data_IF_085335063719
#
_entry.id   IF_085335063719
#
_cell.length_a   1.000
_cell.length_b   1.000
_cell.length_c   1.000
_cell.angle_alpha   90.00
_cell.angle_beta   90.00
_cell.angle_gamma   90.00
#
_symmetry.space_group_name_H-M   'P 1'
#
loop_
_entity.id
_entity.type
_entity.pdbx_description
1 polymer ?
#
# COMPACT_ATOMS: atom_id res chain seq x y z
N UNK A 1 7.26 15.29 -14.94
CA UNK A 1 6.53 14.48 -13.83
C UNK A 1 7.26 15.14 -12.22
N UNK A 2 8.44 14.78 -12.08
CA UNK A 2 9.28 14.85 -10.56
C UNK A 2 9.33 16.29 -10.04
N UNK A 3 9.79 17.24 -11.26
CA UNK A 3 9.07 18.63 -10.75
C UNK A 3 8.26 19.17 -10.19
N UNK A 4 6.83 18.38 -10.75
CA UNK A 4 5.73 18.71 -10.02
C UNK A 4 5.76 18.27 -8.20
N UNK A 5 6.38 16.93 -8.19
CA UNK A 5 6.56 16.44 -7.30
C UNK A 5 7.18 17.10 -5.96
N UNK A 6 8.50 17.76 -6.76
CA UNK A 6 9.61 18.54 -6.04
C UNK A 6 9.22 19.90 -5.65
N UNK A 7 8.32 20.52 -6.35
CA UNK A 7 7.52 21.70 -6.17
C UNK A 7 6.39 21.85 -5.05
N UNK A 8 6.01 20.89 -4.85
CA UNK A 8 4.14 20.56 -4.06
C UNK A 8 4.99 20.92 -3.08
N UNK A 9 4.29 22.00 -1.59
CA UNK A 9 4.29 21.98 -0.41
C UNK A 9 3.73 20.83 0.38
N UNK A 10 2.91 20.11 -0.38
CA UNK A 10 1.80 18.83 0.43
C UNK A 10 2.86 17.69 0.45
N UNK A 11 4.44 17.32 -0.37
CA UNK A 11 5.43 16.58 -0.26
C UNK A 11 5.98 17.12 0.62
N UNK A 12 6.48 18.11 1.43
CA UNK A 12 7.12 18.19 2.01
C UNK A 12 6.67 17.58 3.29
N UNK A 13 5.38 18.19 3.75
CA UNK A 13 4.72 17.72 4.86
C UNK A 13 4.79 16.37 4.48
N UNK A 14 4.37 15.71 3.62
CA UNK A 14 4.67 13.98 3.73
C UNK A 14 6.10 13.29 4.11
N UNK A 15 7.14 14.34 3.62
CA UNK A 15 8.59 14.27 4.18
C UNK A 15 8.71 13.93 5.58
N UNK A 16 8.42 15.03 6.24
CA UNK A 16 8.11 15.44 7.58
C UNK A 16 7.67 14.46 8.49
N UNK A 17 6.43 14.21 7.71
CA UNK A 17 6.11 12.77 8.87
C UNK A 17 6.18 11.55 8.55
N UNK A 18 7.24 11.19 7.27
CA UNK A 18 7.76 9.93 6.94
C UNK A 18 9.01 9.89 8.29
N UNK A 19 9.78 11.38 8.78
CA UNK A 19 10.80 11.17 9.16
C UNK A 19 10.83 11.04 11.27
N UNK A 20 9.54 11.80 11.05
CA UNK A 20 8.37 11.67 12.48
C UNK A 20 8.32 10.13 12.49
N UNK A 21 7.91 9.19 11.78
CA UNK A 21 7.87 7.57 11.80
C UNK A 21 8.86 7.99 12.24
N UNK A 22 10.32 7.22 11.19
CA UNK A 22 11.37 6.88 11.78
C UNK A 22 11.98 7.32 12.49
N UNK A 23 11.80 8.42 13.21
CA UNK A 23 12.64 8.94 14.40
C UNK A 23 11.38 7.93 15.66
N UNK A 24 10.35 7.74 15.94
CA UNK A 24 10.14 7.28 16.61
C UNK A 24 10.27 5.64 16.94
N UNK A 25 10.57 5.01 15.51
CA UNK A 25 11.16 3.73 15.27
C UNK A 25 12.56 3.48 15.79
N UNK A 26 13.44 4.00 15.39
CA UNK A 26 14.89 4.00 15.34
C UNK A 26 15.63 5.44 15.73
N UNK A 27 17.20 4.63 16.61
CA UNK A 27 17.99 5.70 16.97
C UNK A 27 18.76 6.64 15.69
N UNK A 28 18.97 5.97 14.74
CA UNK A 28 19.62 6.38 13.29
C UNK A 28 18.45 6.40 11.76
N UNK A 29 17.62 7.34 12.89
CA UNK A 29 16.65 7.51 12.01
C UNK A 29 16.75 8.17 10.30
N UNK A 30 17.67 9.61 10.26
CA UNK A 30 17.80 10.94 9.46
C UNK A 30 18.02 10.03 8.22
N UNK A 31 19.72 9.18 7.92
CA UNK A 31 19.80 8.65 6.65
C UNK A 31 18.92 7.53 5.98
N UNK A 32 18.24 6.61 6.88
CA UNK A 32 17.61 5.66 6.84
C UNK A 32 16.49 6.57 5.97
N UNK A 33 15.43 7.71 6.83
CA UNK A 33 13.96 7.74 6.33
C UNK A 33 14.89 8.71 4.90
N UNK A 34 15.67 9.03 5.12
CA UNK A 34 15.87 9.89 3.82
C UNK A 34 16.38 9.15 2.55
N UNK A 35 16.94 7.79 2.90
CA UNK A 35 17.06 6.60 1.69
C UNK A 35 16.01 6.17 1.28
N UNK A 36 14.80 5.67 2.16
CA UNK A 36 13.22 5.16 1.46
C UNK A 36 12.71 6.38 1.24
N UNK A 37 12.61 7.65 1.54
CA UNK A 37 12.18 8.48 0.82
C UNK A 37 12.62 8.96 -0.53
N UNK A 38 13.57 8.81 -0.69
CA UNK A 38 14.25 9.00 -1.96
C UNK A 38 14.10 7.79 -3.10
N UNK A 39 14.22 6.38 -2.36
CA UNK A 39 13.74 5.14 -3.36
C UNK A 39 12.30 5.40 -3.63
N UNK A 40 11.47 5.46 -2.57
CA UNK A 40 10.01 6.07 -2.67
C UNK A 40 9.73 6.68 -4.07
N UNK A 41 10.33 7.90 -3.87
CA UNK A 41 9.89 9.27 -4.80
C UNK A 41 9.79 8.39 -6.16
N UNK A 42 11.82 8.27 -6.53
CA UNK A 42 12.15 7.55 -7.73
C UNK A 42 10.95 6.36 -8.41
N UNK A 43 10.41 5.32 -7.45
CA UNK A 43 9.76 4.06 -7.59
C UNK A 43 8.50 5.00 -7.98
N UNK A 44 8.02 5.89 -7.12
CA UNK A 44 6.60 6.52 -7.72
C UNK A 44 6.29 7.50 -8.34
N UNK A 45 7.49 8.25 -8.80
CA UNK A 45 7.45 9.23 -10.25
C UNK A 45 7.91 7.98 -11.38
N UNK A 46 8.39 6.80 -11.41
CA UNK A 46 8.47 5.95 -12.58
C UNK A 46 7.33 5.02 -12.51
N UNK A 47 6.50 4.86 -11.74
CA UNK A 47 5.23 4.14 -11.50
C UNK A 47 4.51 4.99 -12.21
N UNK A 48 3.97 6.50 -11.85
CA UNK A 48 3.47 7.17 -12.43
C UNK A 48 3.53 7.38 -13.70
N UNK A 49 4.58 7.53 -14.40
CA UNK A 49 4.72 7.36 -15.64
C UNK A 49 4.69 6.22 -16.29
N UNK A 50 4.45 5.37 -15.91
CA UNK A 50 4.36 3.88 -16.44
C UNK A 50 2.76 3.49 -16.49
N UNK A 51 1.52 4.37 -15.29
CA UNK A 51 0.49 4.35 -15.18
C UNK A 51 -0.27 4.99 -16.74
N UNK A 52 0.59 6.72 -16.43
CA UNK A 52 0.22 7.43 -17.61
C UNK A 52 0.60 6.81 -19.37
N UNK A 53 1.59 6.23 -19.21
CA UNK A 53 1.74 5.75 -20.70
C UNK A 53 0.74 4.45 -21.02
N UNK A 54 -0.15 4.35 -20.04
CA UNK A 54 -1.05 2.88 -20.55
C UNK A 54 -2.42 3.65 -20.38
N UNK A 55 -2.71 4.92 -20.27
CA UNK A 55 -3.96 5.57 -19.87
C UNK A 55 -4.69 5.32 -19.17
N UNK A 56 -3.95 4.65 -17.91
CA UNK A 56 -4.71 4.94 -16.65
C UNK A 56 -4.86 6.48 -16.27
N UNK A 57 -6.10 7.28 -16.15
CA UNK A 57 -6.26 8.20 -15.40
C UNK A 57 -7.29 8.33 -14.55
N UNK A 58 -7.19 8.70 -13.63
CA UNK A 58 -8.59 9.05 -12.69
C UNK A 58 -8.63 10.17 -12.58
N UNK A 59 -10.44 10.53 -12.83
CA UNK A 59 -10.57 11.47 -12.81
C UNK A 59 -11.18 11.87 -11.17
N UNK A 60 -10.65 12.89 -10.58
CA UNK A 60 -10.47 13.16 -8.88
C UNK A 60 -12.27 13.46 -9.07
N UNK A 61 -13.18 12.85 -8.22
CA UNK A 61 -14.70 13.06 -7.14
C UNK A 61 -14.45 13.48 -6.00
N UNK A 62 -15.28 13.72 -5.85
CA UNK A 62 -15.61 14.03 -4.08
C UNK A 62 -15.42 13.01 -3.07
N UNK A 63 -16.04 11.80 -4.10
CA UNK A 63 -15.76 10.18 -3.12
C UNK A 63 -14.54 9.74 -3.18
N UNK A 64 -13.73 10.06 -3.85
CA UNK A 64 -12.41 9.34 -3.91
C UNK A 64 -11.60 10.36 -2.85
N UNK A 65 -12.13 12.33 -2.90
CA UNK A 65 -11.35 12.08 -1.48
C UNK A 65 -11.97 12.03 -0.02
N UNK A 66 -12.91 11.49 0.14
CA UNK A 66 -13.65 10.78 1.46
C UNK A 66 -12.71 9.51 1.32
N UNK A 67 -12.33 8.75 0.34
CA UNK A 67 -11.61 7.75 1.34
C UNK A 67 -10.32 8.19 2.15
N UNK A 68 -9.98 9.47 2.36
CA UNK A 68 -8.86 10.00 3.22
C UNK A 68 -9.35 9.80 4.11
N UNK A 69 -10.79 10.57 4.78
CA UNK A 69 -11.22 10.30 6.18
C UNK A 69 -11.34 9.02 6.35
N UNK A 70 -12.01 8.18 5.76
CA UNK A 70 -11.94 6.97 5.60
C UNK A 70 -11.18 5.65 6.11
N UNK A 71 -10.07 5.92 5.58
CA UNK A 71 -8.62 5.28 5.71
C UNK A 71 -8.35 5.46 6.92
N UNK A 72 -8.33 7.38 7.43
CA UNK A 72 -8.02 7.19 8.75
C UNK A 72 -8.79 6.11 9.75
N UNK A 73 -10.36 6.63 9.64
CA UNK A 73 -10.88 5.91 10.62
C UNK A 73 -10.59 4.30 10.88
N UNK A 74 -10.26 3.93 9.91
CA UNK A 74 -10.17 2.46 9.29
C UNK A 74 -8.84 1.96 9.95
N UNK A 75 -7.93 2.86 10.07
CA UNK A 75 -6.43 3.11 10.77
C UNK A 75 -6.48 2.62 12.25
N UNK A 76 -7.58 3.65 12.48
CA UNK A 76 -8.09 4.37 14.01
C UNK A 76 -7.95 2.69 14.59
N UNK A 77 -9.22 1.80 13.87
CA UNK A 77 -9.49 0.66 14.52
C UNK A 77 -8.09 -0.32 14.64
N UNK A 78 -7.29 -0.79 12.82
CA UNK A 78 -6.41 -1.52 13.05
C UNK A 78 -5.31 -1.06 11.89
N UNK A 79 -4.33 -1.01 12.55
CA UNK A 79 -3.75 -0.24 11.29
C UNK A 79 -3.18 -1.15 10.02
N UNK A 80 -3.69 -2.69 9.94
CA UNK A 80 -3.82 -3.44 8.58
C UNK A 80 -4.75 -3.01 8.28
N UNK A 81 -6.10 -2.18 8.11
CA UNK A 81 -7.19 -1.59 7.74
C UNK A 81 -6.71 -0.62 6.78
N UNK A 82 -5.62 0.26 7.16
CA UNK A 82 -5.05 1.30 6.31
C UNK A 82 -5.10 0.96 5.08
N UNK A 83 -4.71 -0.49 4.34
CA UNK A 83 -4.80 -0.71 3.35
C UNK A 83 -5.69 -0.51 2.28
N UNK A 84 -6.10 0.07 1.09
CA UNK A 84 -7.13 0.41 -0.09
C UNK A 84 -7.75 -0.95 -0.35
N UNK A 85 -6.82 -1.98 -0.01
CA UNK A 85 -6.97 -3.55 -0.09
C UNK A 85 -8.69 -3.98 0.75
N UNK A 86 -8.73 -3.01 2.03
CA UNK A 86 -10.28 -3.16 2.55
C UNK A 86 -10.89 -2.21 2.38
N UNK A 87 -10.64 -0.54 2.22
CA UNK A 87 -11.18 0.56 2.15
C UNK A 87 -12.28 0.10 1.10
N UNK A 88 -11.38 -0.03 -0.13
CA UNK A 88 -12.44 -0.15 -1.51
C UNK A 88 -13.11 -1.31 -1.56
N UNK A 89 -13.62 -2.63 -0.73
CA UNK A 89 -14.20 -3.19 -1.38
C UNK A 89 -15.15 -2.97 0.03
N UNK A 90 -15.21 -2.71 0.90
CA UNK A 90 -15.82 -1.93 1.82
C UNK A 90 -17.05 -0.91 1.52
N UNK A 91 -15.93 0.05 1.25
CA UNK A 91 -16.61 1.20 0.10
C UNK A 91 -17.87 0.44 -1.06
N UNK A 92 -17.60 -0.14 -1.72
CA UNK A 92 -18.27 -1.20 -2.19
C UNK A 92 -19.63 -1.26 -1.87
N UNK A 93 -19.46 -2.54 -1.06
CA UNK A 93 -20.25 -3.21 -0.50
C UNK A 93 -21.21 -2.55 0.52
N UNK A 94 -20.87 -1.46 1.06
CA UNK A 94 -21.94 -0.73 1.91
C UNK A 94 -22.40 0.39 1.05
N UNK A 95 -22.19 1.07 -0.47
CA UNK A 95 -22.97 1.33 -1.44
C UNK A 95 -23.86 0.49 -1.68
N UNK A 96 -23.61 -0.67 -2.01
CA UNK A 96 -24.45 -2.26 -2.44
C UNK A 96 -25.56 -2.41 -1.64
N UNK A 97 -25.31 -2.28 -0.09
CA UNK A 97 -26.25 -2.52 0.53
C UNK A 97 -27.28 -0.97 0.80
N UNK A 98 -26.85 0.02 1.06
CA UNK A 98 -27.61 1.33 0.65
C UNK A 98 -28.63 1.37 -0.36
N UNK A 99 -27.71 0.72 -1.44
CA UNK A 99 -29.02 0.76 -2.89
C UNK A 99 -29.80 0.09 -2.80
N UNK A 100 -29.73 -1.62 -1.91
CA UNK A 100 -31.29 -2.30 -1.81
C UNK A 100 -32.36 -1.80 -0.99
N UNK A 101 -31.69 -0.64 -0.13
CA UNK A 101 -32.39 -0.19 1.10
C UNK A 101 -33.45 1.08 0.14
N UNK A 102 -32.97 1.52 -1.56
CA UNK A 102 -33.06 2.67 -2.10
C UNK A 102 -32.35 3.84 -2.12
N UNK A 103 -31.55 3.81 -1.24
CA UNK A 103 -30.49 5.03 -1.59
C UNK A 103 -29.32 4.65 -2.04
N UNK A 104 -28.89 6.31 -3.01
CA UNK A 104 -28.06 6.44 -3.43
C UNK A 104 -27.18 7.71 -3.27
N UNK A 105 -26.21 7.09 -2.64
CA UNK A 105 -24.94 7.93 -1.78
C UNK A 105 -24.00 8.24 -3.16
N UNK A 106 -23.45 9.28 -2.80
CA UNK A 106 -22.52 9.54 -4.32
C UNK A 106 -21.45 9.59 -3.50
N UNK A 107 -20.94 9.27 -2.00
CA UNK A 107 -19.74 8.86 -1.73
C UNK A 107 -19.55 7.46 -2.22
N UNK A 108 -20.38 6.40 -2.19
CA UNK A 108 -20.39 5.18 -3.00
C UNK A 108 -19.41 5.28 -4.50
N UNK A 109 -20.06 6.42 -5.05
CA UNK A 109 -19.61 5.99 -6.30
C UNK A 109 -17.96 6.23 -6.99
N UNK A 110 -17.19 4.94 -7.20
CA UNK A 110 -15.91 5.15 -7.18
C UNK A 110 -15.52 3.92 -8.63
N UNK A 111 -14.07 4.45 -9.09
CA UNK A 111 -13.92 3.84 -10.33
C UNK A 111 -13.40 2.55 -9.45
N UNK A 112 -14.22 2.01 -9.15
CA UNK A 112 -13.79 0.54 -8.63
C UNK A 112 -12.63 -0.60 -8.99
N UNK A 113 -12.85 -0.48 -10.58
CA UNK A 113 -12.26 -1.28 -11.54
C UNK A 113 -10.59 -0.71 -11.56
N UNK A 114 -10.49 0.56 -11.42
CA UNK A 114 -9.21 1.21 -11.89
C UNK A 114 -8.47 0.98 -10.22
N UNK A 115 -9.53 1.48 -8.93
CA UNK A 115 -8.77 0.81 -7.98
C UNK A 115 -8.31 -0.37 -7.66
N UNK A 116 -8.71 -1.45 -8.32
CA UNK A 116 -8.11 -2.83 -7.93
C UNK A 116 -6.50 -2.90 -8.69
N UNK A 117 -7.05 -2.57 -9.96
CA UNK A 117 -5.48 -2.19 -10.54
C UNK A 117 -4.24 -1.35 -9.73
N UNK A 118 -4.96 -0.18 -9.44
CA UNK A 118 -3.90 0.69 -8.86
C UNK A 118 -3.57 0.15 -7.17
N UNK A 119 -4.17 -1.08 -6.73
CA UNK A 119 -3.82 -1.80 -5.51
C UNK A 119 -2.60 -2.75 -5.97
N UNK A 120 -3.08 -3.42 -6.81
CA UNK A 120 -2.15 -4.35 -7.34
C UNK A 120 -0.99 -3.84 -7.93
N UNK A 121 -1.23 -2.35 -8.53
CA UNK A 121 0.07 -1.82 -8.35
C UNK A 121 0.69 -1.20 -7.40
N UNK A 122 0.40 -1.17 -6.71
CA UNK A 122 0.71 -0.55 -5.42
C UNK A 122 1.16 -1.40 -4.49
N UNK A 123 1.06 -2.77 -4.69
CA UNK A 123 1.82 -3.89 -4.19
C UNK A 123 2.84 -4.64 -4.76
N UNK A 124 3.15 -4.57 -5.64
CA UNK A 124 3.86 -4.50 -6.87
C UNK A 124 5.06 -3.90 -6.61
N UNK A 125 5.34 -2.68 -6.59
CA UNK A 125 6.03 -1.91 -5.96
C UNK A 125 6.72 -1.61 -4.43
N UNK A 126 5.44 -1.92 -3.53
CA UNK A 126 5.98 -2.52 -2.18
C UNK A 126 6.67 -3.38 -2.45
N UNK A 127 6.12 -5.00 -3.28
CA UNK A 127 7.10 -6.10 -2.88
C UNK A 127 8.34 -5.77 -3.78
N UNK A 128 8.80 -5.27 -4.37
CA UNK A 128 9.83 -4.97 -4.97
C UNK A 128 10.74 -4.08 -4.04
N UNK A 129 10.33 -2.97 -3.25
CA UNK A 129 11.19 -2.49 -2.36
C UNK A 129 11.58 -3.33 -1.00
N UNK A 130 10.48 -4.05 -0.55
CA UNK A 130 10.45 -5.14 0.37
C UNK A 130 11.79 -6.03 0.35
N UNK A 131 11.59 -6.26 -1.01
CA UNK A 131 12.71 -7.81 -1.46
C UNK A 131 14.12 -7.00 -1.67
N UNK A 132 14.19 -5.75 -1.57
CA UNK A 132 15.78 -5.51 -2.43
C UNK A 132 16.13 -4.43 -0.68
N UNK A 133 15.20 -3.56 -0.06
CA UNK A 133 15.33 -3.11 0.96
C UNK A 133 14.86 -3.38 2.28
N UNK A 134 14.07 -3.92 2.53
CA UNK A 134 13.01 -4.53 3.34
C UNK A 134 14.23 -4.81 5.05
N UNK A 135 15.32 -5.47 4.25
CA UNK A 135 15.88 -5.86 5.46
C UNK A 135 16.93 -4.79 6.03
N UNK A 136 17.26 -3.89 5.39
CA UNK A 136 18.28 -2.92 5.89
C UNK A 136 17.66 -2.21 7.57
N UNK A 137 18.65 -1.39 8.25
CA UNK A 137 18.27 -0.83 9.37
C UNK A 137 17.41 -2.00 10.43
N UNK A 138 17.50 -3.12 10.56
CA UNK A 138 16.64 -3.79 11.44
C UNK A 138 17.04 -3.39 13.00
N UNK A 139 15.66 -3.76 14.11
CA UNK A 139 15.68 -3.55 14.75
C UNK A 139 15.97 -4.39 15.89
N UNK A 140 16.59 -4.65 16.90
CA UNK A 140 16.31 -5.41 18.33
C UNK A 140 14.93 -5.14 19.07
N UNK A 141 14.30 -6.04 19.85
CA UNK A 141 13.04 -5.98 20.46
C UNK A 141 12.84 -6.63 21.30
N UNK A 142 11.60 -6.92 21.87
CA UNK A 142 11.06 -7.64 22.53
C UNK A 142 9.94 -8.21 22.10
N UNK A 143 9.23 -9.38 21.72
CA UNK A 143 7.86 -9.69 22.04
C UNK A 143 7.28 -9.52 23.00
N UNK A 144 6.00 -9.14 23.66
CA UNK A 144 5.82 -8.71 24.62
C UNK A 144 4.59 -10.22 25.45
N UNK A 145 4.43 -11.16 24.00
CA UNK A 145 3.37 -12.15 24.03
C UNK A 145 4.43 -13.22 24.61
N UNK A 146 5.49 -12.92 23.90
CA UNK A 146 6.37 -14.77 24.16
C UNK A 146 7.70 -14.77 24.93
N UNK A 147 8.08 -13.27 25.38
CA UNK A 147 9.17 -12.55 26.00
C UNK A 147 10.65 -13.45 25.30
N UNK A 148 10.54 -13.02 23.89
CA UNK A 148 11.86 -13.61 22.96
C UNK A 148 12.19 -12.08 22.60
N UNK A 149 13.64 -12.11 22.27
CA UNK A 149 14.05 -10.96 21.58
C UNK A 149 13.69 -11.20 19.89
N UNK A 150 12.57 -10.18 19.49
CA UNK A 150 12.81 -10.09 17.78
C UNK A 150 13.48 -9.32 17.08
N UNK A 151 13.63 -9.26 16.28
CA UNK A 151 14.12 -8.24 15.65
C UNK A 151 13.27 -7.81 14.67
N UNK A 152 12.75 -6.30 14.56
CA UNK A 152 11.50 -5.74 14.10
C UNK A 152 12.50 -4.74 12.41
N UNK A 153 11.50 -5.36 11.37
CA UNK A 153 12.01 -4.86 10.15
C UNK A 153 10.67 -3.57 9.94
N UNK A 154 10.72 -2.51 10.08
CA UNK A 154 10.08 -1.41 9.72
C UNK A 154 10.39 -0.83 8.70
N UNK A 155 9.61 -0.25 7.24
CA UNK A 155 9.74 0.54 6.23
C UNK A 155 8.87 1.42 6.14
N UNK A 156 9.28 2.45 5.70
CA UNK A 156 8.21 3.76 4.85
C UNK A 156 8.64 4.01 4.04
N UNK A 157 8.05 3.86 2.76
CA UNK A 157 8.28 4.93 1.35
C UNK A 157 7.49 5.54 0.92
N UNK A 158 7.96 6.73 0.67
CA UNK A 158 7.06 7.39 0.62
C UNK A 158 6.86 7.52 -1.44
N UNK A 159 5.74 7.50 -1.72
CA UNK A 159 5.47 7.19 -3.37
C UNK A 159 4.45 8.20 -3.68
N UNK A 160 5.15 9.38 -4.25
CA UNK A 160 4.21 10.58 -4.97
C UNK A 160 3.84 9.63 -6.17
N UNK A 161 2.49 9.91 -6.64
CA UNK A 161 1.86 9.42 -7.33
C UNK A 161 0.90 10.23 -8.18
N UNK A 162 1.31 10.55 -9.30
CA UNK A 162 0.96 11.94 -10.01
C UNK A 162 -0.30 11.32 -11.20
N UNK A 163 -1.50 12.13 -10.57
CA UNK A 163 -2.68 11.61 -11.32
C UNK A 163 -2.98 12.78 -12.43
N UNK A 164 -3.60 12.15 -13.50
CA UNK A 164 -3.72 13.10 -14.37
C UNK A 164 -5.20 14.14 -14.39
N UNK A 165 -5.37 14.73 -13.84
CA UNK A 165 -6.49 15.29 -14.10
C UNK A 165 -6.86 16.73 -15.39
N UNK A 166 -8.12 16.26 -16.19
CA UNK A 166 -8.06 16.83 -17.79
C UNK A 166 -6.74 16.92 -18.45
N UNK A 167 -7.08 17.94 -19.60
CA UNK A 167 -6.25 18.07 -20.31
C UNK A 167 -4.85 18.83 -20.00
N UNK A 168 -4.77 19.67 -19.07
CA UNK A 168 -3.39 20.11 -18.53
C UNK A 168 -2.56 19.88 -17.16
N UNK A 169 -3.59 19.70 -16.18
CA UNK A 169 -3.15 19.27 -15.20
C UNK A 169 -2.60 18.04 -14.33
N UNK A 170 -1.28 17.81 -13.72
CA UNK A 170 -1.49 16.65 -13.18
C UNK A 170 -2.14 17.36 -11.45
N UNK A 171 -2.15 16.48 -10.87
CA UNK A 171 -2.40 16.79 -9.37
C UNK A 171 -1.54 15.29 -8.73
N UNK A 172 -0.78 15.74 -7.76
CA UNK A 172 0.01 15.12 -6.87
C UNK A 172 -0.54 14.18 -5.87
N UNK A 173 -0.99 12.82 -5.62
CA UNK A 173 -1.62 12.26 -4.74
C UNK A 173 -0.26 11.40 -3.90
N UNK A 174 0.03 11.66 -2.52
CA UNK A 174 1.26 10.93 -2.26
C UNK A 174 0.34 9.83 -1.07
N UNK A 175 1.03 8.66 -1.21
CA UNK A 175 0.85 7.54 -0.28
C UNK A 175 2.07 6.92 0.42
N UNK A 176 1.95 6.82 1.31
CA UNK A 176 3.34 5.80 2.39
C UNK A 176 3.40 4.25 2.31
N UNK A 177 4.10 3.58 1.75
CA UNK A 177 3.95 2.51 1.69
C UNK A 177 4.69 2.05 3.04
N UNK A 178 4.24 1.06 3.21
CA UNK A 178 4.20 0.40 5.14
C UNK A 178 5.10 -0.68 5.12
N UNK A 179 5.89 -1.52 5.45
CA UNK A 179 6.37 -2.93 5.33
C UNK A 179 6.67 -2.67 7.30
N UNK A 180 5.84 -3.71 7.88
CA UNK A 180 6.43 -4.31 9.07
C UNK A 180 6.92 -5.60 9.46
N UNK A 181 7.73 -6.32 9.78
CA UNK A 181 7.80 -7.56 10.26
C UNK A 181 8.75 -7.80 11.32
N UNK A 182 8.41 -9.17 11.80
CA UNK A 182 9.62 -9.49 12.96
C UNK A 182 10.15 -10.48 12.53
N UNK A 183 11.34 -10.73 13.07
CA UNK A 183 12.17 -12.24 13.06
C UNK A 183 12.76 -12.50 14.38
N UNK A 184 12.94 -13.73 14.75
CA UNK A 184 13.51 -14.12 15.86
C UNK A 184 14.82 -14.34 15.74
N UNK A 185 15.31 -14.91 14.57
CA UNK A 185 16.63 -15.24 13.84
C UNK A 185 17.54 -14.15 12.89
N UNK A 186 18.81 -14.64 12.57
CA UNK A 186 19.47 -14.35 11.74
C UNK A 186 19.32 -13.73 10.26
N UNK A 187 18.42 -14.42 10.06
CA UNK A 187 17.23 -14.56 8.52
C UNK A 187 17.18 -13.60 7.99
N UNK A 188 17.25 -12.37 8.69
CA UNK A 188 16.71 -11.08 8.23
C UNK A 188 16.24 -10.84 6.54
N UNK A 189 17.22 -11.08 5.63
CA UNK A 189 17.57 -11.04 4.13
C UNK A 189 16.56 -11.79 3.43
N UNK A 190 16.61 -13.23 3.60
CA UNK A 190 16.00 -14.03 3.33
C UNK A 190 14.48 -13.51 3.58
N UNK A 191 14.02 -13.79 5.16
CA UNK A 191 12.77 -12.94 5.07
C UNK A 191 12.19 -11.97 4.34
N UNK A 192 12.81 -10.52 4.19
CA UNK A 192 12.35 -9.54 3.76
C UNK A 192 11.98 -10.12 2.41
N UNK A 193 12.94 -10.94 1.46
CA UNK A 193 12.84 -11.06 0.15
C UNK A 193 11.39 -12.29 0.16
N UNK A 194 11.36 -13.24 1.06
CA UNK A 194 10.50 -13.99 0.78
C UNK A 194 9.13 -13.16 0.62
N UNK A 195 8.82 -12.67 2.18
CA UNK A 195 7.96 -11.80 1.42
C UNK A 195 7.43 -10.65 0.88
N UNK A 196 8.61 -9.85 0.05
CA UNK A 196 8.74 -8.84 -0.73
C UNK A 196 8.17 -9.63 -2.32
N UNK A 197 8.27 -11.35 -2.55
CA UNK A 197 8.31 -11.88 -3.27
C UNK A 197 6.63 -12.37 -2.92
N UNK A 198 6.26 -12.72 -2.12
CA UNK A 198 4.87 -13.14 -1.65
C UNK A 198 3.71 -11.50 -2.32
N UNK A 199 4.24 -10.79 -1.23
CA UNK A 199 3.57 -8.74 -1.90
C UNK A 199 3.50 -8.76 -3.08
N UNK A 200 4.42 -9.09 -4.03
CA UNK A 200 4.72 -9.24 -6.11
C UNK A 200 3.87 -9.96 -6.35
N UNK A 201 3.58 -11.21 -6.01
CA UNK A 201 2.68 -12.08 -6.73
C UNK A 201 1.23 -12.28 -6.42
N UNK A 202 0.81 -11.37 -4.88
CA UNK A 202 -0.53 -10.77 -4.88
C UNK A 202 -0.60 -9.52 -5.74
N UNK A 203 0.30 -8.78 -5.81
CA UNK A 203 -0.41 -7.60 -6.57
C UNK A 203 -0.23 -7.55 -8.35
N UNK A 204 0.73 -8.45 -8.97
CA UNK A 204 0.39 -9.21 -10.05
C UNK A 204 -1.40 -10.13 -10.09
N UNK A 205 -2.20 -10.69 -9.01
CA UNK A 205 -2.92 -11.46 -9.06
C UNK A 205 -4.27 -10.26 -9.55
N UNK A 206 -3.81 -9.30 -8.49
CA UNK A 206 -4.94 -8.41 -8.31
C UNK A 206 -5.36 -7.45 -10.06
N UNK A 207 -3.95 -7.17 -10.83
CA UNK A 207 -3.63 -6.35 -11.77
C UNK A 207 -4.44 -7.71 -12.97
N UNK A 208 -4.07 -8.90 -12.59
CA UNK A 208 -5.46 -9.95 -13.26
C UNK A 208 -6.53 -10.00 -12.59
N UNK A 209 -7.12 -9.79 -12.12
CA UNK A 209 -8.37 -9.72 -11.70
C UNK A 209 -9.00 -8.54 -11.97
N UNK A 210 -8.41 -7.44 -12.14
CA UNK A 210 -9.16 -6.15 -12.84
C UNK A 210 -8.84 -6.60 -14.12
N UNK A 211 -7.88 -6.89 -15.08
CA UNK A 211 -8.42 -7.27 -16.62
C UNK A 211 -9.48 -8.54 -17.28
N UNK A 212 -9.43 -9.50 -15.74
CA UNK A 212 -10.69 -9.89 -16.31
C UNK A 212 -12.11 -9.01 -15.84
N UNK A 213 -11.87 -8.69 -15.33
CA UNK A 213 -12.87 -7.40 -14.38
C UNK A 213 -13.22 -6.07 -15.67
N UNK A 214 -12.42 -5.76 -16.24
CA UNK A 214 -12.46 -5.01 -17.79
C UNK A 214 -13.12 -5.54 -18.70
N UNK A 215 -12.47 -6.87 -18.88
CA UNK A 215 -13.32 -7.77 -20.24
C UNK A 215 -14.41 -8.21 -19.70
N UNK A 216 -15.46 -8.03 -18.59
CA UNK A 216 -16.29 -8.56 -18.04
C UNK A 216 -16.61 -10.62 -17.66
N UNK A 217 -15.64 -10.77 -17.67
CA UNK A 217 -15.39 -12.36 -16.87
C UNK A 217 -15.64 -12.41 -16.27
N UNK A 218 -15.77 -11.58 -15.48
CA UNK A 218 -16.09 -11.54 -13.86
C UNK A 218 -16.91 -10.65 -13.54
N UNK A 219 -17.29 -10.52 -12.69
CA UNK A 219 -18.18 -9.53 -12.14
C UNK A 219 -17.22 -9.12 -11.08
N UNK A 220 -17.64 -7.27 -10.95
CA UNK A 220 -16.56 -6.61 -10.18
C UNK A 220 -16.82 -7.01 -8.83
N UNK A 221 -18.03 -7.28 -8.20
CA UNK A 221 -17.89 -7.97 -6.83
C UNK A 221 -16.82 -9.02 -6.19
N UNK A 222 -17.18 -9.92 -7.60
CA UNK A 222 -16.14 -10.76 -7.21
C UNK A 222 -14.63 -10.48 -7.28
N UNK A 223 -14.34 -9.36 -8.04
CA UNK A 223 -12.99 -9.33 -8.30
C UNK A 223 -12.69 -8.50 -6.81
N UNK A 224 -13.46 -7.61 -6.63
CA UNK A 224 -13.02 -7.14 -4.68
C UNK A 224 -13.02 -7.97 -3.60
N UNK A 225 -14.17 -9.43 -3.58
CA UNK A 225 -13.58 -10.28 -3.24
C UNK A 225 -12.43 -10.66 -2.91
N UNK A 226 -11.68 -11.06 -4.06
CA UNK A 226 -10.60 -11.68 -4.27
C UNK A 226 -9.59 -10.89 -3.85
N UNK A 227 -9.33 -9.16 -4.14
CA UNK A 227 -8.82 -8.34 -3.91
C UNK A 227 -8.50 -8.47 -1.43
N UNK A 228 -9.79 -8.63 -1.02
CA UNK A 228 -9.65 -9.24 0.47
C UNK A 228 -8.82 -10.05 0.61
N UNK A 229 -9.52 -10.72 0.26
CA UNK A 229 -9.25 -12.81 0.05
C UNK A 229 -7.77 -12.47 0.03
N UNK A 230 -7.21 -12.31 -1.00
CA UNK A 230 -5.65 -12.37 -1.16
C UNK A 230 -4.81 -11.36 -0.09
N UNK A 231 -5.17 -10.44 0.05
CA UNK A 231 -4.60 -9.95 1.34
C UNK A 231 -4.34 -10.23 2.60
N UNK A 232 -5.84 -11.12 2.99
CA UNK A 232 -5.78 -11.98 4.41
C UNK A 232 -4.94 -12.81 3.80
N UNK A 233 -4.62 -13.64 2.80
CA UNK A 233 -3.71 -14.54 2.25
C UNK A 233 -2.12 -14.26 2.65
N UNK A 234 -1.88 -13.07 2.43
CA UNK A 234 -0.49 -12.63 2.32
C UNK A 234 0.08 -12.60 3.77
N UNK A 235 -1.02 -12.38 4.39
CA UNK A 235 -0.54 -11.92 6.28
C UNK A 235 -0.61 -13.25 6.91
N UNK A 236 -1.66 -14.41 6.32
CA UNK A 236 -2.02 -15.64 7.00
C UNK A 236 -0.43 -16.02 6.72
N UNK A 237 0.29 -16.02 5.53
CA UNK A 237 1.61 -16.74 4.99
C UNK A 237 2.43 -15.61 6.02
N UNK A 238 2.40 -15.24 5.92
CA UNK A 238 3.72 -14.74 6.91
C UNK A 238 3.74 -14.78 8.39
N UNK A 239 2.55 -15.01 8.87
CA UNK A 239 2.69 -15.62 10.00
C UNK A 239 2.97 -17.46 10.13
N UNK A 240 2.72 -17.94 9.25
CA UNK A 240 3.50 -19.46 9.03
C UNK A 240 4.59 -19.63 8.75
N UNK A 241 5.13 -18.69 7.88
CA UNK A 241 6.87 -18.27 7.79
C UNK A 241 7.42 -18.07 8.92
N UNK A 242 7.06 -16.79 9.77
CA UNK A 242 7.26 -16.71 11.27
C UNK A 242 7.54 -17.77 12.11
N UNK A 243 6.32 -19.15 12.03
CA UNK A 243 6.57 -20.29 12.95
C UNK A 243 7.46 -21.19 12.17
N UNK A 244 8.12 -21.16 10.85
CA UNK A 244 8.88 -22.15 10.38
C UNK A 244 10.34 -21.22 10.30
N UNK A 245 10.39 -20.24 10.27
CA UNK A 245 12.03 -19.40 10.58
C UNK A 245 12.26 -19.47 11.81
N UNK A 246 11.37 -19.32 13.01
CA UNK A 246 11.57 -19.74 14.45
C UNK A 246 12.15 -21.07 14.98
N UNK A 247 11.99 -22.20 14.02
CA UNK A 247 11.90 -23.43 14.69
C UNK A 247 13.40 -23.50 14.30
N UNK A 248 14.07 -23.21 13.32
CA UNK A 248 15.50 -23.36 12.83
C UNK A 248 16.73 -22.49 13.69
#
# INVERSE_FOLDING_TARGET
MLYHVLCDPIFYIMIALVFCMYKRESGRWELSALKDVARGTIVGTMLSYFITSFGISFNLNFSMLMLIPITILFTAINPKWSCFAYVIPFNFFLGQLCEIFGYKFIIFDLPYTEFIVFIGMLHIVEGILVTLFGHENPRQGLDYNTYEEVTMLNKFWLVPLLIVVGQDGFIPVYTILGYGDTVSNHAIRMRSTSMGSVIVIYGLIDVGLALLTINNIIPLSIGLIFVVIGHECMFLINKIQVKVFSRE
#
